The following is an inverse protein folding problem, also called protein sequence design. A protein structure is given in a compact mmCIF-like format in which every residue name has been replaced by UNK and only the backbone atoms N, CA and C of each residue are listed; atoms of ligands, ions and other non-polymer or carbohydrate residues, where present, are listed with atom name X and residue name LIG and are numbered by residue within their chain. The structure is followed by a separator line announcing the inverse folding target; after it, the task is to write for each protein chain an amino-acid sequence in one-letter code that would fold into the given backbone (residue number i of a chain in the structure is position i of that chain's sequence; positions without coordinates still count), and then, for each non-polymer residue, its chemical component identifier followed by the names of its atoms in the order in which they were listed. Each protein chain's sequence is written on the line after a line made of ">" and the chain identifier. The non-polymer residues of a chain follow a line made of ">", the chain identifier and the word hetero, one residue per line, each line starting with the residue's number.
data_IF_461670076644
#
_entry.id   IF_461670076644
#
_cell.length_a   1.000
_cell.length_b   1.000
_cell.length_c   1.000
_cell.angle_alpha   90.00
_cell.angle_beta   90.00
_cell.angle_gamma   90.00
#
_symmetry.space_group_name_H-M   'P 1'
#
loop_
_entity.id
_entity.type
_entity.pdbx_description
1 polymer ?
#
# COMPACT_ATOMS: atom_id res chain seq x y z
N UNK A 1 -20.11 -16.89 19.69
CA UNK A 1 -18.73 -16.89 19.83
C UNK A 1 -18.18 -15.15 20.03
N UNK A 2 -17.39 -15.03 20.47
CA UNK A 2 -17.10 -13.65 21.58
C UNK A 2 -15.73 -13.17 20.43
N UNK A 3 -15.57 -11.84 20.19
CA UNK A 3 -14.73 -11.02 19.19
C UNK A 3 -14.84 -9.73 19.59
N UNK A 4 -12.90 -9.61 19.44
CA UNK A 4 -12.77 -8.35 19.97
C UNK A 4 -12.55 -7.54 18.82
N UNK A 5 -13.12 -6.22 18.14
CA UNK A 5 -12.98 -5.20 17.15
C UNK A 5 -12.72 -4.12 17.49
N UNK A 6 -10.88 -3.94 17.29
CA UNK A 6 -10.50 -2.94 17.55
C UNK A 6 -10.20 -1.95 16.31
N UNK A 7 -11.01 -0.90 15.93
CA UNK A 7 -11.37 0.05 14.91
C UNK A 7 -11.27 1.24 15.29
N UNK A 8 -10.97 2.50 14.55
CA UNK A 8 -11.64 3.57 14.43
C UNK A 8 -13.26 3.71 14.05
N UNK A 9 -13.62 2.96 13.09
CA UNK A 9 -14.55 2.68 12.28
C UNK A 9 -15.54 1.32 12.98
N UNK A 10 -15.44 1.14 14.20
CA UNK A 10 -15.81 -0.02 14.88
C UNK A 10 -17.47 -0.27 15.02
N UNK A 11 -18.02 1.03 14.78
CA UNK A 11 -19.55 1.11 14.71
C UNK A 11 -19.78 0.39 13.44
N UNK A 12 -19.18 0.82 12.18
CA UNK A 12 -19.33 0.16 10.90
C UNK A 12 -19.72 -0.89 10.92
N UNK A 13 -17.94 -1.47 11.42
CA UNK A 13 -18.13 -2.98 11.06
C UNK A 13 -18.84 -3.64 12.25
N UNK A 14 -19.29 -3.04 13.38
CA UNK A 14 -20.21 -3.78 14.06
C UNK A 14 -21.60 -3.83 13.68
N UNK A 15 -22.18 -3.04 12.93
CA UNK A 15 -23.21 -3.30 12.31
C UNK A 15 -23.14 -4.27 11.23
N UNK A 16 -22.37 -4.26 10.22
CA UNK A 16 -22.08 -4.77 9.27
C UNK A 16 -21.72 -6.35 9.80
N UNK A 17 -21.18 -6.84 10.63
CA UNK A 17 -20.81 -8.23 11.02
C UNK A 17 -22.33 -8.53 11.93
N UNK A 18 -23.29 -7.87 12.48
CA UNK A 18 -24.04 -8.41 13.20
C UNK A 18 -26.19 -8.11 12.00
N UNK A 19 -25.37 -7.47 10.85
CA UNK A 19 -26.21 -7.47 9.93
C UNK A 19 -25.96 -9.31 8.95
N UNK A 20 -24.39 -9.62 8.97
CA UNK A 20 -24.41 -10.66 8.34
C UNK A 20 -24.10 -12.09 9.26
N UNK A 21 -23.54 -11.73 10.56
CA UNK A 21 -23.69 -13.07 10.86
C UNK A 21 -24.27 -12.47 12.76
N UNK A 22 -25.32 -12.68 12.92
CA UNK A 22 -26.25 -12.04 14.04
C UNK A 22 -25.32 -13.31 15.32
N UNK A 23 -25.24 -14.14 14.96
CA UNK A 23 -24.77 -15.20 16.08
C UNK A 23 -23.43 -14.36 17.25
N UNK A 24 -22.79 -14.11 16.40
CA UNK A 24 -21.46 -12.90 17.07
C UNK A 24 -21.54 -12.44 18.06
N UNK A 25 -21.49 -12.32 18.93
CA UNK A 25 -20.76 -11.01 20.15
C UNK A 25 -20.00 -10.25 20.13
N UNK A 26 -20.08 -9.01 19.96
CA UNK A 26 -18.66 -8.67 19.16
C UNK A 26 -18.30 -7.46 20.45
N UNK A 27 -17.27 -7.28 20.95
CA UNK A 27 -16.88 -6.06 21.93
C UNK A 27 -16.19 -4.79 20.74
N UNK A 28 -16.38 -4.21 20.82
CA UNK A 28 -15.56 -3.07 20.03
C UNK A 28 -15.23 -2.10 20.50
N UNK A 29 -14.42 -0.77 19.97
CA UNK A 29 -13.85 0.26 19.91
C UNK A 29 -12.86 0.46 19.82
N UNK A 30 -11.91 1.50 19.46
CA UNK A 30 -10.80 2.33 19.90
C UNK A 30 -9.79 2.91 20.96
N UNK A 31 -10.35 2.88 22.32
CA UNK A 31 -10.05 2.50 23.34
C UNK A 31 -9.20 1.82 23.90
N UNK A 32 -8.09 1.56 23.74
CA UNK A 32 -7.03 0.67 24.14
C UNK A 32 -7.47 0.05 25.41
N UNK A 33 -7.50 0.79 26.58
CA UNK A 33 -7.45 0.85 27.64
C UNK A 33 -8.92 -0.22 27.95
N UNK A 34 -9.72 0.15 27.40
CA UNK A 34 -11.43 -0.15 27.66
C UNK A 34 -11.50 -1.41 27.51
N UNK A 35 -10.16 -1.60 25.93
CA UNK A 35 -10.35 -3.13 25.16
C UNK A 35 -9.71 -4.19 25.75
N UNK A 36 -8.95 -3.76 26.09
CA UNK A 36 -7.70 -4.41 27.38
C UNK A 36 -8.94 -5.66 28.32
N UNK A 37 -9.57 -4.60 28.80
CA UNK A 37 -10.37 -5.27 29.96
C UNK A 37 -11.50 -6.07 29.51
N UNK A 38 -11.66 -6.72 27.85
CA UNK A 38 -11.95 -8.14 27.72
C UNK A 38 -12.07 -8.64 27.22
N UNK A 39 -10.07 -8.34 26.23
CA UNK A 39 -9.46 -8.69 25.64
C UNK A 39 -9.08 -10.51 25.77
N UNK A 40 -9.26 -10.77 27.02
CA UNK A 40 -9.03 -11.97 27.59
C UNK A 40 -10.03 -13.02 27.37
N UNK A 41 -11.79 -12.47 27.25
CA UNK A 41 -12.61 -13.51 27.29
C UNK A 41 -12.65 -13.51 25.44
N UNK A 42 -12.29 -12.58 24.63
CA UNK A 42 -11.98 -12.80 22.88
C UNK A 42 -10.72 -13.90 22.11
N UNK A 43 -11.22 -14.75 21.90
CA UNK A 43 -10.25 -15.71 21.35
C UNK A 43 -9.80 -15.36 19.82
N UNK A 44 -10.52 -14.19 19.47
CA UNK A 44 -10.32 -13.53 17.90
C UNK A 44 -10.44 -12.16 18.21
N UNK A 45 -9.43 -11.35 17.54
CA UNK A 45 -9.70 -10.23 17.39
C UNK A 45 -9.39 -9.34 15.74
N UNK A 46 -10.19 -8.65 15.51
CA UNK A 46 -10.31 -7.99 14.19
C UNK A 46 -9.75 -6.65 14.59
N UNK A 47 -9.00 -5.95 13.67
CA UNK A 47 -9.28 -4.32 13.87
C UNK A 47 -7.55 -3.52 13.18
N UNK A 48 -7.44 -2.35 13.29
CA UNK A 48 -6.10 -1.78 13.18
C UNK A 48 -4.78 -2.11 13.39
N UNK A 49 -4.00 -2.55 12.66
CA UNK A 49 -2.52 -2.77 13.26
C UNK A 49 -1.74 -2.15 14.38
N UNK A 50 -2.05 -0.70 14.44
CA UNK A 50 -1.57 -0.23 15.81
C UNK A 50 -2.35 -0.15 17.02
N UNK A 51 -3.58 -0.31 16.94
CA UNK A 51 -4.47 -0.57 18.05
C UNK A 51 -4.20 -2.59 18.41
N UNK A 52 -4.23 -3.06 17.98
CA UNK A 52 -4.37 -4.50 17.75
C UNK A 52 -2.50 -4.70 18.79
N UNK A 53 -1.39 -3.76 17.64
CA UNK A 53 -0.61 -4.01 18.56
C UNK A 53 -0.29 -3.89 19.82
N UNK A 54 -1.11 -2.69 20.47
CA UNK A 54 -1.38 -1.45 21.67
C UNK A 54 -2.09 -2.84 22.91
N UNK A 55 -2.87 -3.18 21.97
CA UNK A 55 -3.17 -4.81 22.78
C UNK A 55 -2.38 -5.74 23.12
N UNK A 56 -0.96 -5.88 22.01
CA UNK A 56 -0.44 -7.16 22.45
C UNK A 56 0.39 -6.83 23.75
N UNK A 57 0.89 -5.20 23.81
CA UNK A 57 1.49 -4.72 25.00
C UNK A 57 0.94 -5.05 26.37
N UNK A 58 -0.24 -4.99 26.47
CA UNK A 58 -1.40 -5.32 27.75
C UNK A 58 -1.74 -6.10 28.00
N UNK A 59 -1.69 -7.10 26.46
CA UNK A 59 -2.57 -8.90 27.07
C UNK A 59 -2.00 -9.76 26.91
N UNK A 60 -2.32 -11.20 27.11
CA UNK A 60 -2.36 -12.03 26.27
C UNK A 60 -2.34 -12.19 24.84
N UNK A 61 -1.72 -12.46 23.80
CA UNK A 61 -2.49 -13.00 22.46
C UNK A 61 -3.49 -13.97 21.97
N UNK A 62 -4.45 -13.47 21.16
CA UNK A 62 -5.31 -14.30 20.72
C UNK A 62 -5.24 -15.38 20.32
N UNK A 63 -6.21 -16.34 20.02
CA UNK A 63 -5.77 -17.81 19.10
C UNK A 63 -5.68 -17.32 17.97
N UNK A 64 -6.59 -16.07 17.10
CA UNK A 64 -6.05 -15.61 15.84
C UNK A 64 -6.48 -14.53 15.86
N UNK A 65 -5.90 -13.47 14.93
CA UNK A 65 -5.66 -12.10 14.72
C UNK A 65 -5.93 -11.80 13.30
N UNK A 66 -7.26 -10.88 12.82
CA UNK A 66 -7.03 -10.38 11.29
C UNK A 66 -6.96 -8.86 11.89
N UNK A 67 -5.83 -8.54 10.64
CA UNK A 67 -5.65 -7.24 10.49
C UNK A 67 -6.47 -6.05 9.28
N UNK A 68 -7.23 -5.60 9.95
CA UNK A 68 -7.81 -4.80 8.64
C UNK A 68 -6.73 -3.78 7.89
N UNK A 69 -5.98 -3.89 7.92
CA UNK A 69 -4.55 -3.10 6.79
C UNK A 69 -3.92 -4.54 6.35
N UNK A 70 -3.49 -4.16 5.02
CA UNK A 70 -2.22 -4.94 4.02
C UNK A 70 -1.33 -5.02 4.81
N UNK A 71 -0.69 -3.41 5.27
CA UNK A 71 0.25 -3.16 6.04
C UNK A 71 0.31 -3.49 7.64
N UNK A 72 1.30 -4.67 7.93
CA UNK A 72 1.25 -5.14 9.49
C UNK A 72 2.63 -4.78 10.47
N UNK A 73 3.44 -3.52 9.99
CA UNK A 73 4.97 -3.50 10.09
C UNK A 73 4.43 -3.12 12.18
N UNK A 74 3.58 -2.59 12.51
CA UNK A 74 3.10 -2.39 14.10
C UNK A 74 2.80 -4.03 14.61
N UNK A 75 2.60 -4.82 14.17
CA UNK A 75 2.77 -5.97 14.90
C UNK A 75 3.85 -6.83 14.58
N UNK A 76 4.76 -6.39 13.79
CA UNK A 76 5.65 -7.35 13.87
C UNK A 76 7.12 -6.41 14.58
N UNK A 77 6.61 -5.56 15.24
CA UNK A 77 7.50 -4.91 16.81
C UNK A 77 8.12 -5.91 17.09
N UNK A 78 9.92 -5.48 17.92
CA UNK A 78 10.55 -5.96 18.51
C UNK A 78 9.56 -6.33 20.01
N UNK A 79 9.82 -7.03 20.46
CA UNK A 79 9.06 -7.33 21.56
C UNK A 79 7.21 -8.28 21.51
N UNK A 80 7.07 -8.40 20.68
CA UNK A 80 5.74 -8.68 20.94
C UNK A 80 5.83 -9.91 20.50
N UNK A 81 4.39 -10.98 21.15
CA UNK A 81 4.24 -12.07 20.94
C UNK A 81 3.75 -12.64 19.82
N UNK A 82 4.16 -13.98 19.20
CA UNK A 82 4.08 -14.13 17.78
C UNK A 82 3.75 -15.48 17.66
N UNK A 83 3.26 -15.56 18.82
CA UNK A 83 2.78 -17.63 19.11
C UNK A 83 1.24 -17.57 18.66
N UNK A 84 0.69 -17.00 17.99
CA UNK A 84 -0.94 -17.09 17.14
C UNK A 84 -1.02 -16.67 15.78
N UNK A 85 -1.98 -16.96 15.49
CA UNK A 85 -2.73 -16.97 13.51
C UNK A 85 -2.83 -15.59 13.39
N UNK A 86 -2.01 -14.94 12.50
CA UNK A 86 -2.12 -13.77 11.89
C UNK A 86 -2.31 -13.56 10.32
N UNK A 87 -3.54 -12.77 9.84
CA UNK A 87 -3.65 -12.67 8.81
C UNK A 87 -4.20 -11.21 8.97
N UNK A 88 -3.86 -10.91 7.62
CA UNK A 88 -3.44 -9.31 7.12
C UNK A 88 -5.37 -9.32 5.87
N UNK A 89 -5.15 -8.05 5.59
CA UNK A 89 -6.48 -7.59 4.29
C UNK A 89 -5.80 -8.00 3.37
N UNK A 90 -6.34 -8.74 2.73
CA UNK A 90 -6.05 -9.17 0.81
C UNK A 90 -6.77 -8.83 0.28
N UNK A 91 -6.78 -8.87 -1.09
CA UNK A 91 -8.29 -8.77 -2.07
C UNK A 91 -9.07 -7.49 -2.09
N UNK A 92 -8.94 -6.72 -1.08
CA UNK A 92 -9.79 -5.68 -0.66
C UNK A 92 -9.27 -4.18 -1.70
N UNK A 93 -8.40 -3.62 -1.76
CA UNK A 93 -7.33 -2.73 -1.98
C UNK A 93 -7.36 -2.62 -3.83
N UNK A 94 -7.12 -4.16 -4.65
CA UNK A 94 -6.37 -4.11 -5.31
C UNK A 94 -7.21 -3.08 -6.64
N UNK A 95 -8.68 -2.65 -6.86
CA UNK A 95 -9.39 -1.66 -7.24
C UNK A 95 -8.94 -0.29 -6.89
N UNK A 96 -9.19 -0.13 -5.50
CA UNK A 96 -8.84 1.44 -5.56
C UNK A 96 -7.67 1.68 -5.66
N UNK A 97 -6.37 0.79 -5.45
CA UNK A 97 -4.77 0.86 -5.94
C UNK A 97 -4.67 1.33 -7.42
N UNK A 98 -5.57 0.69 -7.76
CA UNK A 98 -5.47 0.98 -9.39
C UNK A 98 -5.95 2.12 -9.90
N UNK A 99 -7.01 2.48 -9.22
CA UNK A 99 -7.48 3.87 -9.65
C UNK A 99 -7.19 4.67 -8.90
N UNK A 100 -6.39 4.63 -7.82
CA UNK A 100 -5.16 5.97 -7.91
C UNK A 100 -3.89 5.92 -8.40
N UNK A 101 -3.63 4.56 -8.76
CA UNK A 101 -2.30 4.52 -9.40
C UNK A 101 -2.67 5.40 -11.09
N UNK A 102 -3.80 5.29 -11.64
CA UNK A 102 -4.30 5.85 -12.58
C UNK A 102 -4.73 7.01 -13.02
N UNK A 103 -4.92 7.37 -11.87
CA UNK A 103 -5.15 9.10 -11.77
C UNK A 103 -4.25 9.59 -12.13
N UNK A 104 -2.94 9.18 -10.99
CA UNK A 104 -1.31 10.35 -11.55
C UNK A 104 -0.68 9.97 -12.90
N UNK A 105 -1.13 8.53 -13.42
CA UNK A 105 -0.32 8.24 -14.52
C UNK A 105 -0.91 9.26 -15.45
N UNK A 106 -2.70 9.28 -15.70
CA UNK A 106 -3.15 10.21 -16.45
C UNK A 106 -2.71 11.49 -15.90
N UNK A 107 -2.92 12.07 -14.67
CA UNK A 107 -2.34 13.27 -14.41
C UNK A 107 -1.08 14.18 -15.10
N UNK A 108 0.05 13.13 -15.00
CA UNK A 108 1.00 13.12 -15.51
C UNK A 108 1.48 13.36 -16.89
N UNK A 109 0.49 12.44 -17.92
CA UNK A 109 0.31 12.30 -19.05
C UNK A 109 -0.30 13.76 -19.97
N UNK A 110 -1.26 14.05 -18.96
CA UNK A 110 -2.27 15.08 -19.02
C UNK A 110 -1.87 16.16 -18.40
N UNK A 111 -0.33 16.41 -18.02
CA UNK A 111 -0.10 17.60 -17.84
C UNK A 111 -0.87 18.14 -16.94
N UNK A 112 -1.80 17.81 -15.83
CA UNK A 112 -3.19 18.16 -15.00
C UNK A 112 -2.74 19.22 -14.11
N UNK A 113 -1.41 19.19 -13.21
CA UNK A 113 -0.52 19.67 -12.67
C UNK A 113 0.25 21.18 -12.61
N UNK A 114 0.83 21.22 -14.18
CA UNK A 114 1.22 22.63 -14.65
C UNK A 114 -0.66 23.31 -15.05
N UNK A 115 -1.21 22.52 -15.48
CA UNK A 115 -2.10 23.32 -15.93
C UNK A 115 -3.41 23.75 -15.05
N UNK A 116 -3.38 23.32 -14.06
CA UNK A 116 -3.82 23.62 -12.58
C UNK A 116 -2.88 25.54 -12.47
N UNK A 117 -1.94 25.23 -12.38
CA UNK A 117 -0.39 26.14 -11.95
C UNK A 117 -0.72 27.60 -13.34
N UNK A 118 -0.82 27.20 -14.07
CA UNK A 118 -1.05 28.04 -15.36
C UNK A 118 -2.34 28.60 -15.30
N UNK A 119 -3.11 27.86 -15.14
CA UNK A 119 -4.97 28.65 -14.43
C UNK A 119 -4.87 29.34 -13.35
N UNK A 120 -3.98 29.35 -12.54
CA UNK A 120 -3.75 30.23 -11.23
C UNK A 120 -3.25 31.86 -11.44
N UNK A 121 -2.14 31.34 -12.63
CA UNK A 121 -1.48 32.33 -13.47
C UNK A 121 -2.48 33.23 -14.03
N UNK A 122 -3.48 33.01 -14.56
CA UNK A 122 -4.14 33.61 -15.81
C UNK A 122 -3.56 32.81 -17.26
N UNK A 123 -2.71 32.00 -17.21
CA UNK A 123 -1.95 31.83 -18.33
C UNK A 123 -2.42 30.64 -19.20
N UNK A 124 -2.73 31.35 -20.45
CA UNK A 124 -3.44 30.08 -21.67
C UNK A 124 -1.93 29.05 -22.37
N UNK A 125 -2.21 27.35 -21.33
CA UNK A 125 -1.23 26.64 -21.83
C UNK A 125 -1.96 25.57 -22.85
N UNK A 126 -1.03 25.82 -23.99
CA UNK A 126 -2.16 24.87 -25.04
C UNK A 126 -1.02 24.08 -25.56
N UNK A 127 0.07 23.87 -24.23
CA UNK A 127 1.17 22.75 -24.54
C UNK A 127 0.41 21.14 -24.53
N UNK A 128 0.61 20.46 -25.92
CA UNK A 128 -0.13 19.14 -26.15
C UNK A 128 0.02 18.43 -24.65
N UNK A 129 -0.78 17.47 -24.42
CA UNK A 129 -0.53 16.60 -23.41
C UNK A 129 0.08 14.66 -24.26
N UNK A 130 0.46 14.10 -23.56
CA UNK A 130 0.67 12.77 -24.01
C UNK A 130 -0.13 11.80 -23.69
N UNK A 131 0.20 10.41 -24.24
CA UNK A 131 -0.91 9.20 -23.50
C UNK A 131 -0.04 8.38 -23.03
N UNK A 132 -1.25 7.10 -22.56
CA UNK A 132 -0.45 6.20 -21.47
C UNK A 132 -0.25 4.77 -23.02
N UNK A 133 -0.90 5.00 -24.17
CA UNK A 133 -0.96 4.45 -25.17
C UNK A 133 1.00 4.24 -25.70
N UNK A 134 1.47 3.16 -25.44
CA UNK A 134 2.94 2.19 -25.98
C UNK A 134 3.79 2.97 -25.16
N UNK A 135 3.39 3.65 -23.55
CA UNK A 135 4.26 3.77 -22.54
C UNK A 135 4.29 2.53 -22.02
N UNK A 136 5.36 2.52 -21.58
CA UNK A 136 6.63 1.32 -20.26
C UNK A 136 6.35 1.82 -18.69
N UNK A 137 5.41 0.94 -18.18
CA UNK A 137 4.95 1.00 -16.94
C UNK A 137 6.02 0.23 -16.03
N UNK A 138 7.03 0.41 -14.98
CA UNK A 138 7.16 -0.81 -14.46
C UNK A 138 6.53 -0.53 -13.09
N UNK A 139 6.45 -1.54 -12.37
CA UNK A 139 5.55 -2.05 -11.20
C UNK A 139 6.51 -3.28 -10.32
N UNK A 140 6.79 -2.64 -9.18
CA UNK A 140 7.87 -2.88 -8.47
C UNK A 140 7.18 -3.78 -7.56
N UNK A 141 7.18 -4.88 -7.13
CA UNK A 141 6.20 -5.33 -6.60
C UNK A 141 5.24 -6.05 -7.18
N UNK A 142 4.89 -7.23 -7.60
CA UNK A 142 4.39 -7.85 -8.34
C UNK A 142 3.20 -8.98 -7.34
N UNK A 143 2.88 -8.54 -6.44
CA UNK A 143 1.89 -9.13 -5.45
C UNK A 143 0.31 -8.91 -6.17
N UNK A 144 -0.86 -9.38 -5.32
CA UNK A 144 -2.33 -8.98 -5.47
C UNK A 144 -2.33 -7.54 -5.66
N UNK A 145 -1.99 -6.57 -4.77
CA UNK A 145 -2.42 -5.33 -5.44
C UNK A 145 -1.75 -4.70 -7.29
N UNK A 146 -0.12 -5.55 -6.89
CA UNK A 146 0.66 -5.13 -8.60
C UNK A 146 0.00 -5.85 -9.46
N UNK A 147 -0.83 -7.09 -9.23
CA UNK A 147 -1.39 -7.65 -10.70
C UNK A 147 -3.03 -7.08 -10.77
N UNK A 148 -3.49 -6.78 -9.59
CA UNK A 148 -4.53 -5.70 -10.10
C UNK A 148 -4.49 -4.68 -10.81
N UNK A 149 -3.50 -3.56 -10.34
CA UNK A 149 -2.96 -2.68 -11.30
C UNK A 149 -2.79 -2.93 -12.59
N UNK A 150 -1.83 -3.89 -12.76
CA UNK A 150 -1.27 -4.30 -14.20
C UNK A 150 -2.66 -4.76 -15.14
N UNK A 151 -3.05 -5.32 -14.13
CA UNK A 151 -4.49 -5.53 -15.13
C UNK A 151 -6.22 -4.40 -15.62
N UNK A 152 -5.75 -3.29 -14.54
CA UNK A 152 -6.52 -2.36 -15.12
C UNK A 152 -5.72 -1.17 -15.78
N UNK A 153 -4.38 -1.42 -16.15
CA UNK A 153 -3.53 -0.65 -16.96
C UNK A 153 -3.87 -1.53 -18.23
N UNK A 154 -3.81 -2.43 -18.29
CA UNK A 154 -3.39 -3.38 -19.99
C UNK A 154 -4.45 -2.78 -20.87
N UNK A 155 -5.75 -2.18 -20.59
CA UNK A 155 -6.52 -1.65 -22.01
C UNK A 155 -6.15 -0.88 -22.17
N UNK A 156 -5.08 0.19 -21.23
CA UNK A 156 -4.80 1.90 -21.63
C UNK A 156 -3.69 1.27 -23.19
N UNK A 157 -3.54 0.21 -23.58
CA UNK A 157 -2.02 -0.37 -24.39
C UNK A 157 -0.65 0.33 -23.65
N UNK A 158 -0.46 0.10 -22.52
CA UNK A 158 0.38 0.23 -22.02
C UNK A 158 1.33 -1.34 -22.09
N UNK A 159 3.04 -1.29 -21.91
CA UNK A 159 3.89 -2.21 -21.69
C UNK A 159 3.84 -2.48 -20.51
N UNK A 160 3.63 -3.53 -19.66
CA UNK A 160 3.75 -3.94 -18.53
C UNK A 160 5.11 -4.52 -18.29
N UNK A 161 5.83 -3.65 -17.27
CA UNK A 161 7.60 -5.16 -16.18
C UNK A 161 7.30 -4.96 -15.30
N UNK A 162 7.60 -5.73 -14.88
CA UNK A 162 7.60 -6.27 -13.31
C UNK A 162 8.92 -6.57 -12.43
N UNK A 163 8.35 -6.35 -10.73
CA UNK A 163 9.37 -6.67 -10.21
C UNK A 163 8.81 -7.70 -9.14
N UNK A 164 9.53 -8.81 -9.18
CA UNK A 164 8.75 -9.92 -7.87
C UNK A 164 9.97 -10.59 -7.06
N UNK A 165 9.40 -11.22 -6.00
CA UNK A 165 10.30 -12.34 -5.61
C UNK A 165 10.92 -13.47 -6.19
N UNK A 166 10.22 -13.49 -7.12
CA UNK A 166 10.46 -14.79 -8.33
C UNK A 166 10.86 -14.37 -9.47
N UNK A 167 11.49 -14.37 -10.50
CA UNK A 167 10.81 -14.31 -12.30
C UNK A 167 9.69 -15.39 -12.58
N UNK A 168 9.12 -15.07 -13.44
CA UNK A 168 8.36 -15.89 -13.94
C UNK A 168 6.78 -15.14 -14.93
N UNK A 169 6.39 -15.91 -16.09
CA UNK A 169 5.52 -15.68 -16.84
C UNK A 169 4.54 -15.26 -15.95
N UNK A 170 3.49 -14.35 -16.50
CA UNK A 170 2.33 -13.68 -15.33
C UNK A 170 1.96 -12.42 -16.23
N UNK A 171 0.88 -12.61 -17.42
CA UNK A 171 0.03 -12.26 -17.91
C UNK A 171 -1.15 -11.22 -16.33
N UNK A 172 -0.92 -9.78 -17.09
CA UNK A 172 -0.73 -8.87 -18.45
C UNK A 172 0.47 -8.45 -18.65
N UNK A 173 1.54 -8.90 -17.92
CA UNK A 173 3.40 -8.74 -18.16
C UNK A 173 3.91 -8.60 -19.00
N UNK A 174 4.71 -8.29 -19.55
CA UNK A 174 5.81 -8.80 -20.85
C UNK A 174 6.75 -9.27 -20.25
N UNK A 175 7.35 -9.34 -19.23
CA UNK A 175 8.39 -9.78 -18.63
C UNK A 175 8.23 -9.51 -16.85
N UNK A 176 8.41 -10.16 -15.82
CA UNK A 176 8.22 -10.60 -14.50
C UNK A 176 10.21 -10.89 -14.19
N UNK A 177 10.73 -9.99 -13.39
CA UNK A 177 11.95 -10.12 -13.02
C UNK A 177 11.76 -10.17 -11.44
N UNK A 178 13.37 -10.51 -10.92
CA UNK A 178 13.23 -10.30 -9.41
C UNK A 178 14.12 -8.86 -9.19
N UNK A 179 14.27 -8.50 -7.96
CA UNK A 179 14.82 -6.87 -7.73
C UNK A 179 16.26 -6.90 -8.20
N UNK A 180 16.96 -7.87 -8.21
CA UNK A 180 18.43 -7.89 -9.00
C UNK A 180 18.38 -7.21 -10.50
N UNK A 181 17.51 -7.16 -11.03
CA UNK A 181 17.37 -7.19 -12.35
C UNK A 181 16.48 -5.58 -12.42
N UNK A 182 15.78 -4.79 -11.30
CA UNK A 182 15.36 -3.56 -11.17
C UNK A 182 16.18 -2.32 -11.75
N UNK A 183 17.04 -2.00 -11.51
CA UNK A 183 18.41 -1.20 -12.15
C UNK A 183 18.02 -1.20 -13.68
N UNK A 184 18.17 -2.81 -14.87
CA UNK A 184 17.64 -2.55 -16.12
C UNK A 184 16.66 -2.42 -16.32
N UNK A 185 15.34 -2.54 -15.30
CA UNK A 185 13.82 -2.55 -16.03
C UNK A 185 13.50 -0.82 -15.87
N UNK A 186 14.31 0.09 -14.45
CA UNK A 186 13.89 1.48 -14.84
C UNK A 186 14.18 2.00 -15.90
N UNK A 187 15.27 1.79 -16.69
CA UNK A 187 15.82 2.44 -17.63
C UNK A 187 14.81 2.07 -18.98
N UNK A 188 14.12 1.17 -18.86
CA UNK A 188 13.48 1.06 -19.93
C UNK A 188 11.59 1.24 -19.87
N UNK A 189 11.62 1.86 -18.66
CA UNK A 189 10.36 2.25 -18.27
C UNK A 189 10.10 3.87 -17.83
N UNK A 190 8.29 4.25 -18.61
CA UNK A 190 8.36 5.75 -18.45
C UNK A 190 7.62 6.26 -17.37
N UNK A 191 7.22 5.28 -16.79
CA UNK A 191 6.42 4.89 -15.18
C UNK A 191 7.19 4.46 -14.45
N UNK A 192 7.64 4.54 -13.09
CA UNK A 192 7.45 3.01 -12.11
C UNK A 192 7.00 3.36 -11.01
N UNK A 193 6.21 2.28 -10.98
CA UNK A 193 4.75 2.17 -9.27
C UNK A 193 5.61 1.37 -8.65
N UNK A 194 5.73 1.98 -7.08
CA UNK A 194 6.94 1.40 -6.17
C UNK A 194 5.15 0.45 -5.10
N UNK A 195 5.24 -0.33 -5.03
CA UNK A 195 4.06 -1.38 -4.12
C UNK A 195 5.04 -2.45 -3.56
N UNK A 196 5.88 -2.29 -2.83
CA UNK A 196 7.23 -3.06 -2.55
C UNK A 196 6.65 -3.45 -0.71
N UNK A 197 7.30 -4.13 -0.08
CA UNK A 197 6.81 -3.92 1.42
C UNK A 197 7.78 -3.58 1.91
N UNK A 198 7.72 -3.09 2.98
CA UNK A 198 8.97 -3.24 4.53
C UNK A 198 9.80 -4.10 4.55
N UNK A 199 10.52 -4.56 3.85
CA UNK A 199 11.92 -5.25 4.47
C UNK A 199 13.19 -4.82 4.17
N UNK A 200 13.97 -5.66 4.55
CA UNK A 200 15.73 -5.23 4.72
C UNK A 200 16.21 -5.07 3.24
N UNK A 201 15.65 -5.87 2.68
CA UNK A 201 15.96 -5.85 1.08
C UNK A 201 15.44 -4.71 0.30
N UNK A 202 14.25 -3.85 0.59
CA UNK A 202 13.97 -2.84 0.03
C UNK A 202 14.17 -1.42 1.16
N UNK A 203 14.98 -1.25 1.86
CA UNK A 203 15.24 0.06 2.75
C UNK A 203 15.89 0.62 1.73
N UNK A 204 16.32 2.08 1.75
CA UNK A 204 16.59 3.03 0.91
C UNK A 204 17.33 2.53 -0.34
N UNK A 205 16.10 1.63 -1.20
CA UNK A 205 16.30 1.10 -2.79
C UNK A 205 16.50 2.04 -3.57
N UNK A 206 15.78 3.31 -3.55
CA UNK A 206 15.36 3.99 -4.39
C UNK A 206 16.71 5.63 -4.37
N UNK A 207 17.65 5.15 -4.23
CA UNK A 207 19.11 6.02 -3.91
C UNK A 207 19.14 6.99 -5.49
N UNK A 208 20.32 7.68 -5.06
CA UNK A 208 20.59 8.49 -6.45
C UNK A 208 21.25 7.33 -7.50
N UNK A 209 22.09 6.68 -7.22
CA UNK A 209 22.37 5.58 -7.99
C UNK A 209 21.03 4.86 -9.32
N UNK A 210 20.08 4.42 -8.44
CA UNK A 210 18.74 3.80 -9.35
C UNK A 210 17.98 5.05 -9.81
N UNK A 211 17.97 6.13 -8.86
CA UNK A 211 16.67 7.36 -9.80
C UNK A 211 17.74 7.94 -10.87
N UNK A 212 19.04 7.91 -10.81
CA UNK A 212 20.16 8.43 -12.19
C UNK A 212 19.68 7.57 -13.06
N UNK A 213 19.27 6.37 -13.32
CA UNK A 213 18.74 5.67 -13.97
C UNK A 213 17.60 4.99 -14.86
N UNK A 214 16.59 6.26 -14.07
CA UNK A 214 15.12 6.61 -14.72
C UNK A 214 15.66 7.32 -16.36
N UNK A 215 14.55 6.80 -16.69
CA UNK A 215 14.14 7.74 -17.87
C UNK A 215 13.90 9.16 -17.67
N UNK A 216 14.97 10.04 -18.83
CA UNK A 216 14.22 11.60 -18.10
C UNK A 216 13.01 11.58 -18.72
N UNK A 217 12.22 12.39 -17.52
CA UNK A 217 10.89 12.80 -18.03
C UNK A 217 10.11 11.72 -17.11
N UNK A 218 10.52 10.78 -17.16
CA UNK A 218 9.85 9.16 -15.74
C UNK A 218 9.21 10.03 -14.82
N UNK A 219 7.93 9.59 -14.63
CA UNK A 219 6.71 9.43 -13.15
C UNK A 219 7.50 8.29 -12.17
N UNK A 220 7.85 9.13 -11.03
CA UNK A 220 7.79 7.94 -9.81
C UNK A 220 6.38 7.86 -8.96
N UNK A 221 6.15 7.27 -8.43
CA UNK A 221 4.86 6.65 -7.69
C UNK A 221 4.78 5.80 -6.75
N UNK A 222 4.97 6.49 -5.33
CA UNK A 222 5.49 5.16 -4.24
C UNK A 222 3.86 5.25 -3.64
N UNK A 223 3.24 3.99 -3.12
CA UNK A 223 2.24 3.94 -2.63
C UNK A 223 2.96 2.51 -2.10
N UNK A 224 4.07 1.68 -2.13
CA UNK A 224 4.65 0.73 -0.79
C UNK A 224 4.80 1.56 0.25
N UNK A 225 5.99 1.97 0.60
CA UNK A 225 6.50 1.96 2.29
C UNK A 225 7.71 3.29 1.83
N UNK A 226 7.81 4.36 2.47
CA UNK A 226 8.89 5.39 2.04
C UNK A 226 10.05 5.08 2.86
N UNK A 227 10.02 3.99 3.43
CA UNK A 227 11.48 3.43 4.05
C UNK A 227 12.71 3.26 2.77
N UNK A 228 11.67 3.37 1.79
CA UNK A 228 12.42 2.53 -0.41
C UNK A 228 12.98 3.43 -0.33
N UNK A 229 12.69 4.67 -0.47
CA UNK A 229 12.84 6.10 -0.77
C UNK A 229 14.00 6.88 0.33
N UNK A 230 15.46 7.38 -1.07
CA UNK A 230 16.11 8.28 -0.10
C UNK A 230 15.70 9.46 -0.43
N UNK A 231 15.27 10.16 0.37
CA UNK A 231 14.45 11.42 0.65
C UNK A 231 15.15 12.13 -0.10
N UNK A 232 16.50 12.97 0.49
CA UNK A 232 17.91 13.63 -0.35
C UNK A 232 17.98 13.58 -1.81
N UNK A 233 17.86 12.16 -2.13
CA UNK A 233 18.14 11.58 -3.73
C UNK A 233 17.16 12.04 -4.72
N UNK A 234 16.26 11.73 -3.97
CA UNK A 234 14.95 12.00 -5.09
C UNK A 234 14.29 13.48 -4.87
N UNK A 235 14.94 14.43 -4.34
CA UNK A 235 14.79 15.72 -4.03
C UNK A 235 15.78 16.36 -4.78
N UNK A 236 16.95 15.88 -5.14
CA UNK A 236 18.09 16.51 -5.73
C UNK A 236 17.66 15.98 -7.07
N UNK A 237 17.35 14.82 -7.78
CA UNK A 237 16.91 14.06 -8.86
C UNK A 237 15.72 15.08 -9.51
N UNK A 238 14.80 15.40 -8.60
CA UNK A 238 13.07 16.13 -9.09
C UNK A 238 13.81 17.14 -9.32
N UNK A 239 15.01 18.00 -8.59
CA UNK A 239 15.55 19.56 -8.56
C UNK A 239 16.68 19.58 -10.13
N UNK A 240 16.88 18.69 -10.45
CA UNK A 240 17.99 18.69 -11.42
C UNK A 240 17.26 17.94 -12.70
N UNK A 241 15.40 18.01 -12.55
CA UNK A 241 14.80 17.51 -13.98
C UNK A 241 14.98 16.35 -14.40
N UNK A 242 15.53 15.26 -13.62
CA UNK A 242 16.09 13.60 -14.10
C UNK A 242 14.96 13.32 -14.14
N UNK A 243 13.50 13.25 -13.20
CA UNK A 243 12.44 12.91 -12.95
C UNK A 243 11.60 13.81 -13.81
N UNK A 244 10.64 13.67 -14.61
CA UNK A 244 9.38 14.37 -14.55
C UNK A 244 8.11 15.00 -13.31
N UNK A 245 8.49 14.06 -12.42
CA UNK A 245 7.73 14.43 -11.22
C UNK A 245 7.83 13.01 -10.40
N UNK A 246 6.88 12.98 -8.92
CA UNK A 246 7.08 11.75 -7.90
C UNK A 246 5.98 11.95 -7.27
N UNK A 247 5.30 10.92 -7.06
CA UNK A 247 4.14 10.80 -6.35
C UNK A 247 3.99 10.40 -5.33
N UNK A 248 4.28 10.31 -3.75
CA UNK A 248 4.50 10.35 -2.72
C UNK A 248 3.05 9.94 -1.79
N UNK A 249 2.57 8.46 -1.67
CA UNK A 249 1.53 8.40 -0.95
C UNK A 249 2.39 8.28 0.79
N UNK A 250 3.56 7.60 0.54
CA UNK A 250 4.14 7.54 1.89
C UNK A 250 5.13 7.92 1.99
N UNK A 251 5.72 8.56 3.47
CA UNK A 251 6.91 8.78 3.91
C UNK A 251 7.53 8.14 4.75
N UNK A 252 8.96 8.45 4.67
CA UNK A 252 9.88 7.48 6.07
C UNK A 252 9.48 7.59 7.23
N UNK A 253 8.90 9.41 7.45
CA UNK A 253 8.28 9.53 8.85
C UNK A 253 7.03 10.30 8.91
N UNK A 254 5.88 9.80 9.03
CA UNK A 254 4.47 9.66 9.05
C UNK A 254 3.86 10.14 10.65
N UNK A 255 3.03 11.10 10.66
CA UNK A 255 3.05 11.87 9.69
C UNK A 255 3.70 13.00 9.28
N UNK A 256 4.37 13.29 8.26
CA UNK A 256 5.39 14.28 7.70
C UNK A 256 5.99 15.70 8.11
N UNK A 257 6.67 15.63 8.73
CA UNK A 257 7.24 17.30 9.16
C UNK A 257 7.46 18.48 8.57
N UNK A 258 6.12 19.38 9.17
CA UNK A 258 5.83 20.55 8.43
C UNK A 258 7.20 21.42 7.59
N UNK A 259 8.81 21.31 8.04
CA UNK A 259 9.60 21.31 7.43
C UNK A 259 10.65 20.59 6.41
N UNK A 260 9.78 19.65 6.52
CA UNK A 260 10.57 18.21 5.22
C UNK A 260 10.28 18.84 3.90
N UNK A 261 11.55 18.82 3.05
CA UNK A 261 11.92 19.21 1.85
C UNK A 261 10.66 18.98 0.68
N UNK A 262 10.46 17.82 0.98
CA UNK A 262 9.25 17.06 0.12
C UNK A 262 7.96 17.96 -0.13
N UNK A 263 7.40 18.92 0.74
CA UNK A 263 6.42 19.80 0.74
C UNK A 263 6.31 21.26 -0.39
N UNK A 264 8.04 21.61 -0.47
CA UNK A 264 8.14 22.60 -1.49
C UNK A 264 8.77 21.93 -2.71
N UNK A 265 9.51 20.82 -2.75
CA UNK A 265 9.89 20.30 -3.89
C UNK A 265 9.46 20.47 -4.87
N UNK A 266 9.89 20.99 -6.51
CA UNK A 266 9.12 21.24 -7.51
C UNK A 266 8.45 19.68 -7.84
N UNK A 267 7.64 19.70 -8.86
CA UNK A 267 7.09 18.13 -9.58
C UNK A 267 6.57 16.75 -8.18
N UNK A 268 7.08 16.77 -7.14
CA UNK A 268 6.39 16.11 -6.23
C UNK A 268 4.99 16.84 -5.13
N UNK A 269 4.18 15.29 -5.37
CA UNK A 269 2.52 15.26 -5.04
C UNK A 269 3.27 14.56 -4.02
N UNK A 270 2.43 14.97 -2.41
CA UNK A 270 2.16 14.39 -1.52
C UNK A 270 0.83 13.97 -1.17
N UNK A 271 0.64 12.94 -1.03
CA UNK A 271 -1.09 12.03 -0.92
C UNK A 271 -1.72 11.60 0.40
N UNK A 272 -0.38 11.68 1.37
CA UNK A 272 -0.38 11.36 3.07
C UNK A 272 -1.28 9.79 3.13
N UNK A 273 -0.90 9.33 2.90
CA UNK A 273 -1.42 7.78 2.97
C UNK A 273 -2.70 7.34 2.76
N UNK A 274 -2.98 7.57 1.82
CA UNK A 274 -4.94 8.09 1.64
C UNK A 274 -4.88 7.17 0.07
N UNK A 275 -4.29 6.28 -0.48
CA UNK A 275 -4.00 5.46 -2.19
C UNK A 275 -4.97 4.39 -1.57
N UNK A 276 -5.22 3.86 -0.72
CA UNK A 276 -6.34 2.59 -0.31
C UNK A 276 -6.68 2.42 0.80
N UNK A 277 -7.90 3.16 1.14
CA UNK A 277 -8.65 3.50 2.19
C UNK A 277 -9.65 1.97 2.31
N UNK A 278 -9.30 1.29 3.34
CA UNK A 278 -9.85 -0.21 3.92
C UNK A 278 -11.90 0.18 3.59
N UNK A 279 -11.79 -0.68 2.55
CA UNK A 279 -13.77 -0.81 2.93
C UNK A 279 -14.28 -1.84 3.58
N UNK A 280 -15.28 -1.23 4.98
CA UNK A 280 -15.61 -1.73 5.93
C UNK A 280 -16.10 -3.19 5.38
N UNK A 281 -17.32 -3.00 4.45
CA UNK A 281 -17.65 -4.08 3.42
C UNK A 281 -17.07 -5.21 3.20
N UNK A 282 -15.83 -4.62 2.56
CA UNK A 282 -14.96 -5.61 1.94
C UNK A 282 -14.45 -6.59 2.94
N UNK A 283 -14.07 -5.84 4.43
CA UNK A 283 -12.91 -6.46 4.70
C UNK A 283 -13.92 -7.58 5.74
N UNK A 284 -15.08 -6.89 5.92
CA UNK A 284 -16.40 -7.57 6.88
C UNK A 284 -16.38 -8.99 5.80
N UNK A 285 -16.56 -8.75 4.67
CA UNK A 285 -16.66 -10.03 4.02
C UNK A 285 -15.68 -11.36 4.23
N UNK A 286 -14.05 -10.69 3.98
CA UNK A 286 -12.92 -11.05 3.75
C UNK A 286 -12.99 -11.90 5.16
N UNK A 287 -13.29 -10.97 6.81
CA UNK A 287 -13.14 -11.47 7.55
C UNK A 287 -14.00 -13.10 8.09
N UNK A 288 -15.38 -12.82 7.61
CA UNK A 288 -16.27 -13.69 7.64
C UNK A 288 -15.63 -15.27 7.11
N UNK A 289 -15.27 -14.63 5.80
CA UNK A 289 -14.83 -15.94 4.67
C UNK A 289 -13.38 -16.81 5.83
N UNK A 290 -12.51 -16.21 6.36
CA UNK A 290 -11.36 -16.46 7.23
C UNK A 290 -12.05 -17.08 8.76
N UNK A 291 -13.24 -16.80 8.87
CA UNK A 291 -13.85 -17.01 10.40
C UNK A 291 -14.22 -18.41 10.10
N UNK A 292 -14.98 -18.26 9.27
CA UNK A 292 -15.41 -19.92 8.01
C UNK A 292 -14.00 -21.29 8.10
N UNK A 293 -13.25 -20.26 7.39
CA UNK A 293 -12.05 -21.29 7.34
C UNK A 293 -10.89 -21.70 8.79
N UNK A 294 -11.38 -20.38 9.44
CA UNK A 294 -10.48 -21.17 10.57
C UNK A 294 -11.08 -21.86 11.60
N UNK A 295 -12.92 -21.94 11.68
CA UNK A 295 -13.54 -22.90 12.56
C UNK A 295 -13.76 -24.05 11.75
N UNK A 296 -13.45 -24.08 10.52
CA UNK A 296 -12.92 -25.52 9.58
C UNK A 296 -11.79 -26.08 9.53
N UNK A 297 -11.15 -25.65 10.29
CA UNK A 297 -9.33 -25.55 10.38
C UNK A 297 -8.91 -25.54 9.18
N UNK A 298 -9.11 -25.07 8.03
CA UNK A 298 -9.02 -24.57 6.40
C UNK A 298 -7.79 -23.17 6.56
N UNK A 299 -7.24 -23.50 5.70
CA UNK A 299 -6.13 -22.54 5.04
C UNK A 299 -6.93 -21.11 5.27
N UNK A 300 -6.67 -20.00 5.42
CA UNK A 300 -7.10 -18.30 6.23
C UNK A 300 -6.53 -17.67 4.84
N UNK A 301 -7.12 -16.98 3.84
CA UNK A 301 -6.78 -15.83 3.23
C UNK A 301 -5.75 -14.54 3.86
N UNK A 302 -4.58 -14.35 3.56
CA UNK A 302 -3.83 -13.21 4.30
C UNK A 302 -3.10 -13.76 4.84
N UNK A 303 -2.85 -15.20 5.24
CA UNK A 303 -1.82 -15.69 6.62
C UNK A 303 -0.68 -15.09 6.75
N UNK A 304 0.37 -14.54 7.67
CA UNK A 304 1.17 -13.91 7.93
C UNK A 304 2.47 -14.97 7.79
N UNK A 305 3.17 -14.82 7.36
CA UNK A 305 4.40 -15.68 7.57
C UNK A 305 5.59 -14.71 8.84
N UNK A 306 6.07 -14.78 10.36
CA UNK A 306 6.44 -14.00 10.89
C UNK A 306 7.72 -14.12 10.52
N UNK A 307 8.66 -15.00 9.76
CA UNK A 307 9.87 -15.24 9.91
C UNK A 307 9.93 -14.18 8.54
N UNK A 308 9.21 -14.10 7.42
CA UNK A 308 9.51 -13.53 6.54
C UNK A 308 8.58 -11.74 6.45
N UNK A 309 8.01 -11.41 7.70
CA UNK A 309 7.29 -10.29 7.38
C UNK A 309 6.16 -9.75 6.62
N UNK A 310 5.79 -11.11 5.54
CA UNK A 310 4.61 -10.90 5.21
C UNK A 310 3.35 -12.08 4.83
#
# INVERSE_FOLDING_TARGET
>A
MRILLAEQQHACYARLLAEAAPDLDIVGGDDIAELAGQAGQCAIWLGQPDLLAGLLRRCPAPAWMQSTWAGITPLLAEGLPRDYRLTRAVGVFGQVMAEYMLTYLLAHERRLLERLASQGECVWNDRPGGTLQGRTVLIVGVGEIGQRVAEFLAPFGVSLLGIASSARAQPPFAEVATLAQLPNLVERADHVLNLLPDTPATHDLYDAALLGRFKPGALFINAGRGVSVVDVDLVEALQAGRLGGAVLDVCREEPLPAEHPFWTTPGLLLTGHSAAPTSPIGMTRLFLDNLDAYQANAPMQGTVDFQRGY
#
